data_IF_800507217585
#
_entry.id   IF_800507217585
#
_cell.length_a   1.000
_cell.length_b   1.000
_cell.length_c   1.000
_cell.angle_alpha   90.00
_cell.angle_beta   90.00
_cell.angle_gamma   90.00
#
_symmetry.space_group_name_H-M   'P 1'
#
loop_
_entity.id
_entity.type
_entity.pdbx_description
1 polymer ?
#
# COMPACT_ATOMS: atom_id res chain seq x y z
N UNK A 1 -26.00 31.40 12.19
CA UNK A 1 -24.78 31.26 13.11
C UNK A 1 -24.43 29.87 13.11
N UNK A 2 -25.06 28.42 12.46
CA UNK A 2 -24.40 27.08 13.28
C UNK A 2 -23.48 26.16 11.65
N UNK A 3 -23.40 26.97 10.93
CA UNK A 3 -22.75 26.19 9.21
C UNK A 3 -21.64 25.78 9.84
N UNK A 4 -20.89 27.09 10.33
CA UNK A 4 -19.08 26.71 10.65
C UNK A 4 -18.66 25.93 11.29
N UNK A 5 -19.41 24.48 12.45
CA UNK A 5 -19.03 24.78 13.32
C UNK A 5 -18.98 22.63 12.37
N UNK A 6 -19.70 22.29 11.88
CA UNK A 6 -19.53 21.14 11.26
C UNK A 6 -18.81 21.16 10.01
N UNK A 7 -18.03 22.16 9.15
CA UNK A 7 -17.06 22.15 7.83
C UNK A 7 -16.00 22.32 8.74
N UNK A 8 -15.27 22.90 10.18
CA UNK A 8 -14.29 22.61 11.03
C UNK A 8 -14.01 21.17 11.31
N UNK A 9 -14.73 20.37 12.05
CA UNK A 9 -15.05 19.27 11.78
C UNK A 9 -14.40 18.14 10.39
N UNK A 10 -15.32 18.62 9.73
CA UNK A 10 -14.98 17.63 8.30
C UNK A 10 -13.69 17.91 7.53
N UNK A 11 -13.22 19.17 7.60
CA UNK A 11 -11.90 19.71 7.51
C UNK A 11 -10.60 19.02 8.35
N UNK A 12 -10.97 18.92 9.56
CA UNK A 12 -10.42 18.27 10.81
C UNK A 12 -10.51 16.69 10.38
N UNK A 13 -11.21 15.88 10.41
CA UNK A 13 -11.41 14.57 9.59
C UNK A 13 -10.95 14.30 8.50
N UNK A 14 -10.51 15.10 7.68
CA UNK A 14 -10.24 15.01 6.34
C UNK A 14 -8.58 15.29 6.27
N UNK A 15 -8.29 16.43 7.27
CA UNK A 15 -6.93 16.27 7.18
C UNK A 15 -6.29 15.30 8.33
N UNK A 16 -6.91 14.53 9.24
CA UNK A 16 -6.77 13.48 9.82
C UNK A 16 -6.47 12.05 9.22
N UNK A 17 -7.20 12.01 8.17
CA UNK A 17 -7.52 10.83 7.16
C UNK A 17 -6.37 10.66 6.72
N UNK A 18 -5.71 11.89 5.58
CA UNK A 18 -4.75 12.37 5.01
C UNK A 18 -2.95 11.91 5.75
N UNK A 19 -3.57 12.31 7.32
CA UNK A 19 -1.79 12.19 8.11
C UNK A 19 -2.28 10.53 8.66
N UNK A 20 -3.14 9.69 8.51
CA UNK A 20 -2.60 8.60 8.63
C UNK A 20 -1.41 7.64 8.37
N UNK A 21 -0.76 8.01 7.36
CA UNK A 21 0.19 7.20 6.46
C UNK A 21 1.71 7.80 7.85
N UNK A 22 1.54 8.93 7.75
CA UNK A 22 2.48 9.62 8.38
C UNK A 22 2.39 8.89 9.95
N UNK A 23 1.35 9.36 10.74
CA UNK A 23 1.25 8.61 12.53
C UNK A 23 1.31 7.33 12.24
N UNK A 24 0.78 6.44 11.56
CA UNK A 24 1.15 5.10 11.41
C UNK A 24 2.57 4.92 11.13
N UNK A 25 3.54 5.22 10.50
CA UNK A 25 4.90 5.33 10.40
C UNK A 25 5.54 5.97 11.64
N UNK A 26 5.01 6.56 12.23
CA UNK A 26 5.49 6.70 13.58
C UNK A 26 5.83 5.94 14.66
N UNK A 27 4.85 5.14 14.45
CA UNK A 27 4.00 4.27 15.69
C UNK A 27 5.04 2.99 15.28
N UNK A 28 6.29 2.63 15.46
CA UNK A 28 7.20 1.01 15.06
C UNK A 28 6.45 0.16 15.41
N UNK A 29 5.30 -0.27 14.80
CA UNK A 29 4.15 -1.15 14.85
C UNK A 29 4.49 -2.70 14.47
N UNK A 30 4.60 -3.75 14.47
CA UNK A 30 4.73 -4.76 13.69
C UNK A 30 4.10 -4.92 12.34
N UNK A 31 4.69 -5.12 11.18
CA UNK A 31 4.01 -5.49 10.26
C UNK A 31 2.91 -6.92 10.38
N UNK A 32 1.70 -6.73 10.38
CA UNK A 32 1.04 -7.86 10.84
C UNK A 32 0.90 -9.26 9.88
N UNK A 33 1.52 -9.00 9.08
CA UNK A 33 1.97 -10.07 7.72
C UNK A 33 3.24 -9.54 7.01
N UNK A 34 4.10 -9.89 6.68
CA UNK A 34 5.17 -9.29 5.81
C UNK A 34 4.13 -10.11 4.34
N UNK A 35 4.91 -9.78 3.42
CA UNK A 35 4.63 -10.32 2.04
C UNK A 35 6.19 -10.88 1.86
N UNK A 36 5.95 -12.04 1.76
CA UNK A 36 7.18 -12.58 1.52
C UNK A 36 7.44 -12.22 -0.19
N UNK A 37 9.14 -11.86 0.27
CA UNK A 37 9.41 -11.99 -1.23
C UNK A 37 10.92 -10.87 -1.32
N UNK A 38 11.41 -10.48 -2.37
CA UNK A 38 12.87 -9.37 -2.74
C UNK A 38 12.15 -8.62 -2.29
N UNK A 39 12.16 -7.67 -1.28
CA UNK A 39 12.10 -5.94 -0.80
C UNK A 39 13.29 -5.50 -0.34
N UNK A 40 13.88 -4.58 -1.62
CA UNK A 40 14.99 -3.60 -1.23
C UNK A 40 13.98 -2.73 -0.97
N UNK A 41 14.56 -2.56 0.87
CA UNK A 41 14.13 -0.97 1.78
C UNK A 41 14.66 -0.29 0.96
N UNK A 42 14.20 1.29 1.22
CA UNK A 42 15.62 2.51 0.41
C UNK A 42 15.75 3.31 1.91
N UNK A 43 16.62 3.64 1.75
CA UNK A 43 16.65 4.70 3.28
C UNK A 43 16.37 5.67 3.03
N UNK A 44 16.04 6.66 4.27
CA UNK A 44 15.72 7.85 4.54
C UNK A 44 15.98 9.22 3.55
N UNK A 45 15.71 9.82 2.28
CA UNK A 45 16.09 11.14 2.19
C UNK A 45 16.77 11.78 3.29
N UNK A 46 18.01 12.42 3.02
CA UNK A 46 18.67 13.44 3.89
C UNK A 46 17.65 15.27 4.11
N UNK A 47 17.47 15.14 4.98
CA UNK A 47 16.56 16.57 5.50
C UNK A 47 17.09 17.98 5.26
N UNK A 48 17.44 19.12 4.42
CA UNK A 48 17.76 20.09 4.41
C UNK A 48 16.89 21.26 3.79
N UNK A 49 17.08 22.04 4.33
CA UNK A 49 16.72 23.69 4.35
C UNK A 49 16.23 23.60 2.39
N UNK A 50 17.69 23.19 1.89
CA UNK A 50 17.91 23.58 0.26
C UNK A 50 17.24 21.60 -0.24
N UNK A 51 17.40 20.95 0.20
CA UNK A 51 16.71 19.49 -0.54
C UNK A 51 14.95 19.43 -0.18
N UNK A 52 14.13 20.39 0.85
CA UNK A 52 12.99 20.64 0.72
C UNK A 52 12.33 21.94 -0.32
N UNK A 53 13.64 23.02 -0.37
CA UNK A 53 13.49 23.55 -1.21
C UNK A 53 13.15 23.34 -3.11
N UNK A 54 14.27 22.74 -3.46
CA UNK A 54 14.55 21.95 -4.62
C UNK A 54 13.43 20.54 -4.82
N UNK A 55 12.60 20.32 -4.00
CA UNK A 55 11.56 18.93 -4.38
C UNK A 55 12.38 17.72 -3.75
N UNK A 56 13.49 17.89 -3.79
CA UNK A 56 14.28 16.19 -3.63
C UNK A 56 14.04 15.61 -2.87
N UNK A 57 13.61 16.40 -1.54
CA UNK A 57 13.59 15.98 -0.23
C UNK A 57 11.87 14.71 -0.39
N UNK A 58 11.30 15.33 -1.08
CA UNK A 58 9.17 15.09 -1.51
C UNK A 58 9.54 13.85 -2.61
N UNK A 59 10.60 13.69 -3.34
CA UNK A 59 10.45 12.58 -4.05
C UNK A 59 11.39 11.75 -3.78
N UNK A 60 12.50 11.87 -2.52
CA UNK A 60 13.04 10.60 -2.03
C UNK A 60 11.93 10.22 -0.88
N UNK A 61 11.24 11.12 0.09
CA UNK A 61 10.33 10.67 0.75
C UNK A 61 8.98 9.95 0.08
N UNK A 62 8.55 9.98 -1.06
CA UNK A 62 8.04 9.54 -1.83
C UNK A 62 8.49 8.11 -2.52
N UNK A 63 9.81 7.91 -3.03
CA UNK A 63 10.56 6.81 -2.82
C UNK A 63 10.89 6.24 -1.59
N UNK A 64 10.83 6.37 -0.54
CA UNK A 64 10.98 5.76 0.32
C UNK A 64 9.75 5.12 1.20
N UNK A 65 8.85 5.92 1.40
CA UNK A 65 7.30 5.20 1.44
C UNK A 65 6.68 4.34 0.57
N UNK A 66 7.23 4.27 -0.51
CA UNK A 66 6.62 2.99 -1.44
C UNK A 66 7.24 1.69 -0.94
N UNK A 67 8.35 1.52 -0.30
CA UNK A 67 9.41 0.23 0.11
C UNK A 67 9.07 0.46 1.86
N UNK A 68 9.20 0.89 2.26
CA UNK A 68 9.36 0.99 3.96
C UNK A 68 7.74 1.22 4.34
N UNK A 69 6.68 1.83 3.53
CA UNK A 69 5.16 2.40 4.34
C UNK A 69 4.97 1.05 5.06
N UNK A 70 4.73 1.08 6.43
CA UNK A 70 4.49 -0.28 7.41
C UNK A 70 2.90 -0.90 6.68
N UNK A 71 1.87 -0.21 6.64
CA UNK A 71 0.62 -1.02 5.86
C UNK A 71 0.93 -1.20 4.21
N UNK A 72 2.14 -0.83 3.43
CA UNK A 72 1.88 -1.75 2.27
C UNK A 72 1.45 -3.12 1.92
N UNK A 73 1.96 -3.95 3.39
CA UNK A 73 1.52 -4.86 2.81
C UNK A 73 -0.57 -5.47 2.78
N UNK A 74 -0.72 -4.79 3.53
CA UNK A 74 -2.23 -4.90 4.14
C UNK A 74 -2.50 -4.22 2.82
N UNK A 75 -2.82 -3.01 2.59
CA UNK A 75 -3.30 -2.37 0.96
C UNK A 75 -2.90 -2.83 -0.15
N UNK A 76 -1.91 -3.36 -0.63
CA UNK A 76 -1.39 -4.44 -1.55
C UNK A 76 -2.96 -5.40 -0.81
N UNK A 77 -3.01 -6.24 -0.15
CA UNK A 77 -3.86 -7.07 0.09
C UNK A 77 -5.75 -6.59 -0.23
N UNK A 78 -5.93 -5.78 0.52
CA UNK A 78 -7.13 -5.08 0.33
C UNK A 78 -7.11 -4.36 -1.38
N UNK A 79 -6.51 -3.83 -2.12
CA UNK A 79 -6.79 -4.03 -3.24
C UNK A 79 -6.78 -4.38 -4.20
N UNK A 80 -5.88 -5.40 -3.97
CA UNK A 80 -6.42 -7.20 -4.70
C UNK A 80 -7.75 -7.98 -4.70
N UNK A 81 -8.02 -7.68 -3.40
CA UNK A 81 -9.41 -8.25 -3.07
C UNK A 81 -10.60 -7.43 -3.50
N UNK A 82 -10.31 -5.82 -3.60
CA UNK A 82 -11.09 -5.29 -4.64
C UNK A 82 -11.20 -5.60 -5.51
N UNK A 83 -10.41 -5.17 -6.39
CA UNK A 83 -10.52 -5.76 -7.71
C UNK A 83 -10.65 -7.16 -7.87
N UNK A 84 -10.50 -7.90 -7.21
CA UNK A 84 -11.13 -9.05 -7.45
C UNK A 84 -12.67 -9.44 -7.05
N UNK A 85 -13.01 -8.64 -6.13
CA UNK A 85 -14.55 -9.13 -6.33
C UNK A 85 -15.51 -7.98 -6.94
N UNK A 86 -14.78 -7.26 -7.38
CA UNK A 86 -15.91 -6.07 -8.22
C UNK A 86 -15.73 -6.47 -9.50
N UNK A 87 -14.27 -6.60 -9.99
CA UNK A 87 -13.81 -6.62 -11.80
C UNK A 87 -13.37 -7.73 -12.05
N UNK A 88 -13.00 -9.49 -11.01
CA UNK A 88 -12.40 -10.46 -11.44
C UNK A 88 -10.91 -10.45 -11.86
N UNK A 89 -10.45 -9.10 -11.34
CA UNK A 89 -9.16 -9.12 -11.84
C UNK A 89 -7.91 -9.56 -10.97
N UNK A 90 -6.97 -10.41 -11.39
CA UNK A 90 -6.25 -11.11 -11.00
C UNK A 90 -5.08 -10.48 -10.68
N UNK A 91 -4.20 -9.76 -10.16
CA UNK A 91 -2.70 -8.85 -10.60
C UNK A 91 -1.56 -9.69 -10.57
N UNK A 92 -1.75 -11.42 -9.99
CA UNK A 92 -0.90 -12.04 -9.37
C UNK A 92 -0.30 -13.02 -10.57
N UNK A 93 0.93 -12.29 -11.23
CA UNK A 93 1.12 -12.63 -12.91
C UNK A 93 1.15 -14.71 -12.84
N UNK A 94 1.29 -15.16 -11.76
CA UNK A 94 0.99 -16.76 -12.44
C UNK A 94 0.05 -17.30 -11.36
N UNK A 95 -0.93 -16.11 -11.41
CA UNK A 95 -2.62 -16.89 -10.51
C UNK A 95 -3.53 -16.46 -11.95
N UNK A 96 -4.52 -18.48 -11.64
CA UNK A 96 -5.95 -18.62 -13.16
C UNK A 96 -6.37 -18.46 -11.99
N UNK A 97 -7.89 -18.23 -12.93
CA UNK A 97 -9.08 -18.16 -12.05
C UNK A 97 -9.45 -19.28 -12.74
N UNK A 98 -10.18 -20.21 -11.92
CA UNK A 98 -10.51 -21.65 -12.34
C UNK A 98 -11.90 -21.26 -12.25
N UNK A 99 -12.91 -22.58 -11.52
CA UNK A 99 -14.63 -22.64 -11.69
C UNK A 99 -14.89 -22.29 -10.50
N UNK A 100 -15.90 -21.39 -10.95
CA UNK A 100 -16.54 -20.47 -9.29
C UNK A 100 -15.50 -19.64 -8.68
N UNK A 101 -14.63 -19.04 -9.18
CA UNK A 101 -14.07 -18.22 -8.78
C UNK A 101 -12.94 -18.34 -7.60
N UNK A 102 -12.08 -19.79 -7.90
CA UNK A 102 -11.21 -20.87 -6.95
C UNK A 102 -10.05 -20.29 -7.86
N UNK A 103 -8.94 -19.45 -7.35
CA UNK A 103 -7.21 -18.97 -7.78
C UNK A 103 -6.60 -19.55 -7.61
N UNK A 104 -5.84 -20.54 -8.46
CA UNK A 104 -4.78 -21.80 -8.86
C UNK A 104 -3.68 -20.95 -9.00
N UNK A 105 -2.17 -21.24 -8.29
CA UNK A 105 -0.89 -21.08 -9.09
C UNK A 105 -1.04 -21.87 -10.39
N UNK A 106 -0.52 -21.62 -11.29
CA UNK A 106 -0.48 -22.03 -12.83
C UNK A 106 0.74 -23.11 -13.12
N UNK A 107 1.70 -22.32 -12.22
CA UNK A 107 3.46 -23.56 -12.08
C UNK A 107 2.18 -24.71 -11.09
N UNK A 108 1.70 -24.96 -9.95
CA UNK A 108 1.42 -25.93 -9.43
C UNK A 108 0.28 -26.96 -10.23
N UNK A 109 -0.33 -26.24 -11.20
CA UNK A 109 -1.31 -27.08 -12.42
C UNK A 109 -0.11 -27.56 -13.70
N UNK A 110 1.13 -27.08 -13.82
CA UNK A 110 1.73 -27.45 -14.54
C UNK A 110 2.77 -28.28 -13.85
N UNK A 111 3.09 -28.48 -12.79
CA UNK A 111 3.90 -28.94 -12.28
C UNK A 111 2.87 -30.57 -11.91
N UNK A 112 1.77 -30.45 -11.75
CA UNK A 112 0.80 -31.97 -11.47
C UNK A 112 0.39 -32.58 -12.86
N UNK A 113 0.23 -31.83 -13.78
CA UNK A 113 0.16 -32.46 -15.29
C UNK A 113 1.53 -32.67 -16.03
N UNK A 114 3.07 -32.58 -15.21
CA UNK A 114 4.36 -33.27 -15.63
C UNK A 114 4.66 -32.51 -16.89
N UNK A 115 4.24 -31.23 -16.39
CA UNK A 115 4.39 -30.01 -17.71
C UNK A 115 5.69 -28.52 -17.17
#
# INVERSE_FOLDING_TARGET
MISNLKYKWLVFSLLFVVSVPWIVDAIDLKEPHPLHGESTRLAAPEFSLKSIWSGEFQDGIDEYFRTNFLLRGMAIRTRNQIDYSLFHLSHARSVVEGREGYLFEENYILAALGL
#
